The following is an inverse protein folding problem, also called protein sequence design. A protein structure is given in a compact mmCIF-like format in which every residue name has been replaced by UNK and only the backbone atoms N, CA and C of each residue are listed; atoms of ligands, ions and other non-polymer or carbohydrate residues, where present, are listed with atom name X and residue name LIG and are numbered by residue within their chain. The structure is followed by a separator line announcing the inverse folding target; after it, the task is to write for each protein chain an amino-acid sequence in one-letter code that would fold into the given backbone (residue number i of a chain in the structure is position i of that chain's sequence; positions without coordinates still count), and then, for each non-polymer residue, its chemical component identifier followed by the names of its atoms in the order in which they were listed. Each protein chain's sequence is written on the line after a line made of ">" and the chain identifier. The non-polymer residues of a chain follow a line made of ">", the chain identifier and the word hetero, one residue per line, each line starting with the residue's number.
data_IF_246618815924
#
_entry.id   IF_246618815924
#
_cell.length_a   1.000
_cell.length_b   1.000
_cell.length_c   1.000
_cell.angle_alpha   90.00
_cell.angle_beta   90.00
_cell.angle_gamma   90.00
#
_symmetry.space_group_name_H-M   'P 1'
#
loop_
_entity.id
_entity.type
_entity.pdbx_description
1 polymer ?
#
# COMPACT_ATOMS: atom_id res chain seq x y z
N UNK A 1 28.47 -48.25 -13.39
CA UNK A 1 27.44 -47.64 -12.26
C UNK A 1 27.59 -46.46 -11.39
N UNK A 2 27.28 -45.42 -11.57
CA UNK A 2 27.14 -44.30 -10.90
C UNK A 2 26.16 -43.47 -11.31
N UNK A 3 25.41 -43.01 -10.52
CA UNK A 3 23.73 -42.99 -10.07
C UNK A 3 24.10 -41.54 -9.72
N UNK A 4 24.20 -40.21 -10.29
CA UNK A 4 24.18 -38.95 -9.06
C UNK A 4 22.81 -38.98 -8.86
N UNK A 5 22.23 -38.60 -7.49
CA UNK A 5 20.91 -38.47 -6.61
C UNK A 5 20.56 -37.35 -7.63
N UNK A 6 19.21 -37.06 -7.80
CA UNK A 6 18.97 -35.98 -8.32
C UNK A 6 18.04 -35.10 -7.37
N UNK A 7 18.71 -33.89 -7.58
CA UNK A 7 18.20 -32.72 -7.22
C UNK A 7 16.62 -32.35 -7.13
N UNK A 8 15.53 -32.71 -6.61
CA UNK A 8 14.28 -32.22 -6.53
C UNK A 8 13.79 -31.13 -6.05
N UNK A 9 14.09 -30.24 -7.71
CA UNK A 9 13.52 -28.80 -7.73
C UNK A 9 12.16 -29.00 -7.43
N UNK A 10 12.01 -28.87 -5.79
CA UNK A 10 10.20 -28.50 -5.20
C UNK A 10 9.65 -26.97 -6.23
N UNK A 11 8.60 -27.77 -7.01
CA UNK A 11 7.80 -26.63 -7.64
C UNK A 11 6.73 -25.99 -6.20
N UNK A 12 7.92 -24.74 -6.39
CA UNK A 12 6.82 -23.23 -5.33
C UNK A 12 5.97 -22.68 -6.48
N UNK A 13 5.09 -23.43 -6.44
CA UNK A 13 3.56 -22.71 -7.02
C UNK A 13 3.18 -22.19 -5.93
N UNK A 14 3.36 -21.25 -5.52
CA UNK A 14 2.74 -20.20 -4.48
C UNK A 14 1.88 -18.93 -5.00
N UNK A 15 0.58 -19.27 -5.16
CA UNK A 15 -0.09 -17.84 -5.65
C UNK A 15 -0.09 -17.11 -4.45
N UNK A 16 0.80 -15.66 -4.53
CA UNK A 16 1.09 -14.84 -3.52
C UNK A 16 -0.55 -14.22 -3.80
N UNK A 17 -1.24 -14.51 -2.79
CA UNK A 17 -1.99 -13.86 -2.04
C UNK A 17 -1.34 -13.09 -0.98
N UNK A 18 -1.25 -11.57 -1.88
CA UNK A 18 -1.14 -10.26 -0.92
C UNK A 18 -1.58 -10.25 0.24
N UNK A 19 -1.12 -10.69 1.04
CA UNK A 19 -1.68 -11.05 2.40
C UNK A 19 -0.39 -10.12 3.26
N UNK A 20 -1.05 -8.66 3.78
CA UNK A 20 -0.52 -8.15 4.44
C UNK A 20 -0.38 -8.39 5.57
N UNK A 21 0.39 -9.21 6.39
CA UNK A 21 0.90 -9.82 7.56
C UNK A 21 2.49 -9.84 7.99
N UNK A 22 2.57 -8.40 7.91
CA UNK A 22 4.24 -8.57 8.50
C UNK A 22 4.12 -9.35 9.79
N UNK A 23 5.03 -10.67 9.79
CA UNK A 23 5.16 -10.88 11.14
C UNK A 23 6.57 -10.27 11.76
N UNK A 24 6.24 -9.53 12.93
CA UNK A 24 7.46 -9.12 13.63
C UNK A 24 7.45 -10.45 14.64
N UNK A 25 8.18 -11.04 14.16
CA UNK A 25 8.32 -12.04 15.10
C UNK A 25 9.97 -11.41 15.92
N UNK A 26 9.68 -10.91 17.36
CA UNK A 26 9.99 -11.00 18.74
C UNK A 26 10.38 -9.40 19.03
N UNK A 27 9.37 -8.76 19.44
CA UNK A 27 9.57 -8.00 20.55
C UNK A 27 8.19 -8.02 21.23
N UNK A 28 8.38 -8.94 22.20
CA UNK A 28 7.47 -9.10 23.81
C UNK A 28 7.43 -7.24 24.29
N UNK A 29 6.67 -6.06 23.57
CA UNK A 29 6.12 -5.47 24.55
C UNK A 29 5.77 -5.79 25.72
N UNK A 30 6.12 -5.94 26.82
CA UNK A 30 5.10 -6.32 27.60
C UNK A 30 3.33 -5.70 27.91
N UNK A 31 2.58 -6.19 27.69
CA UNK A 31 1.48 -5.70 27.97
C UNK A 31 1.48 -4.99 29.24
N UNK A 32 1.82 -3.57 29.60
CA UNK A 32 1.00 -3.59 31.19
C UNK A 32 -0.19 -3.52 31.04
N UNK A 33 -0.99 -4.47 31.33
CA UNK A 33 -1.68 -4.34 31.62
C UNK A 33 -2.45 -3.87 33.19
N UNK A 34 -1.95 -2.33 32.68
CA UNK A 34 -3.15 -1.47 34.16
C UNK A 34 -4.09 -0.99 33.56
N UNK A 35 -5.43 -1.69 33.17
CA UNK A 35 -6.56 -1.05 33.50
C UNK A 35 -6.99 -2.18 34.46
N UNK A 36 -7.21 -2.25 35.23
CA UNK A 36 -8.59 -3.14 36.01
C UNK A 36 -9.66 -3.24 35.21
N UNK A 37 -10.03 -4.06 34.62
CA UNK A 37 -11.06 -4.64 34.03
C UNK A 37 -12.39 -3.81 34.64
N UNK A 38 -13.41 -3.10 33.85
CA UNK A 38 -14.23 -2.45 34.42
C UNK A 38 -15.22 -3.57 35.24
N UNK A 39 -15.82 -3.05 36.50
CA UNK A 39 -16.61 -3.90 37.49
C UNK A 39 -17.47 -4.61 36.86
N UNK A 40 -18.23 -5.61 37.16
CA UNK A 40 -19.16 -6.39 36.65
C UNK A 40 -20.14 -5.60 36.50
N UNK A 41 -20.37 -4.58 35.96
CA UNK A 41 -22.13 -3.65 35.87
C UNK A 41 -21.50 -2.39 35.60
N UNK A 42 -20.44 -1.81 34.99
CA UNK A 42 -20.03 -0.46 34.18
C UNK A 42 -20.36 -0.67 32.69
N UNK A 43 -21.65 -0.19 32.33
CA UNK A 43 -21.71 0.78 30.86
C UNK A 43 -20.16 0.54 30.25
N UNK A 44 -19.91 0.36 29.56
CA UNK A 44 -18.63 0.77 29.00
C UNK A 44 -18.96 0.86 26.78
N UNK A 45 -18.80 2.12 26.58
CA UNK A 45 -18.48 1.78 25.10
C UNK A 45 -17.14 1.69 24.36
N UNK A 46 -16.90 2.22 23.28
CA UNK A 46 -15.85 1.89 22.22
C UNK A 46 -15.85 3.04 21.51
N UNK A 47 -14.18 3.38 21.35
CA UNK A 47 -13.99 4.06 20.28
C UNK A 47 -13.08 3.32 18.74
N UNK A 48 -13.78 3.88 17.63
CA UNK A 48 -13.07 2.97 16.71
C UNK A 48 -13.00 4.02 14.86
N UNK A 49 -12.62 3.27 14.13
CA UNK A 49 -12.56 4.36 13.18
C UNK A 49 -11.62 3.43 12.11
N UNK A 50 -11.33 4.18 10.71
CA UNK A 50 -10.97 4.45 9.53
C UNK A 50 -9.55 5.06 9.90
N UNK A 51 -8.62 4.48 9.30
CA UNK A 51 -7.37 5.23 8.54
C UNK A 51 -7.16 4.96 7.48
N UNK A 52 -7.51 6.10 6.36
CA UNK A 52 -7.69 5.95 4.70
C UNK A 52 -6.42 7.02 4.01
N UNK A 53 -6.72 7.23 2.81
CA UNK A 53 -6.29 8.38 2.11
C UNK A 53 -7.85 8.72 1.76
N UNK A 54 -7.47 10.05 1.75
CA UNK A 54 -8.42 11.08 1.13
C UNK A 54 -8.03 11.10 -0.42
N UNK A 55 -8.59 10.82 -1.66
CA UNK A 55 -7.76 10.78 -2.91
C UNK A 55 -8.08 11.76 -3.42
N UNK A 56 -9.95 11.73 -3.41
CA UNK A 56 -10.40 12.93 -3.82
C UNK A 56 -10.92 14.55 -3.20
N UNK A 57 -10.36 14.49 -2.06
CA UNK A 57 -10.50 15.57 -1.09
C UNK A 57 -11.30 15.98 -0.71
N UNK A 58 -12.43 15.16 -0.59
CA UNK A 58 -13.97 15.57 0.14
C UNK A 58 -13.71 15.24 1.60
N UNK A 59 -13.29 14.80 2.34
CA UNK A 59 -13.03 14.67 3.85
C UNK A 59 -14.08 13.61 4.15
N UNK A 60 -14.13 12.69 3.64
CA UNK A 60 -14.48 11.57 3.73
C UNK A 60 -13.89 10.20 3.09
N UNK A 61 -14.70 8.85 3.71
CA UNK A 61 -13.82 8.00 3.58
C UNK A 61 -14.90 7.18 2.20
N UNK A 62 -14.17 7.46 0.92
CA UNK A 62 -15.29 6.58 -0.20
C UNK A 62 -14.95 5.51 -0.57
N UNK A 63 -16.33 4.69 -1.59
CA UNK A 63 -15.48 3.10 -1.33
C UNK A 63 -14.57 2.95 -2.69
N UNK A 64 -13.72 2.01 -2.71
CA UNK A 64 -12.55 1.95 -3.42
C UNK A 64 -11.12 3.06 -3.01
N UNK A 65 -11.33 4.19 -1.97
CA UNK A 65 -10.29 4.72 -1.65
C UNK A 65 -8.98 3.91 -0.45
N UNK A 66 -7.89 3.91 -0.82
CA UNK A 66 -6.96 2.83 0.01
C UNK A 66 -7.32 3.22 1.28
N UNK A 67 -6.89 2.35 1.90
CA UNK A 67 -6.83 1.95 3.43
C UNK A 67 -5.36 1.98 4.11
N UNK A 68 -4.90 2.29 5.24
CA UNK A 68 -3.53 1.98 5.53
C UNK A 68 -3.88 1.41 6.74
N UNK A 69 -3.29 0.01 6.80
CA UNK A 69 -3.02 -0.82 7.06
C UNK A 69 -1.50 -0.90 7.89
N UNK A 70 -1.61 -1.30 9.43
CA UNK A 70 -0.52 -1.47 10.08
C UNK A 70 -0.05 0.08 10.79
N UNK A 71 -1.21 0.84 10.56
CA UNK A 71 -1.17 2.37 11.35
C UNK A 71 -0.81 2.02 12.86
N UNK A 72 -0.14 2.26 13.20
CA UNK A 72 -0.34 2.16 15.03
C UNK A 72 -1.17 3.66 15.72
N UNK A 73 -2.16 3.52 16.42
CA UNK A 73 -3.34 4.40 16.82
C UNK A 73 -2.92 4.64 17.98
N UNK A 74 -2.83 5.64 18.78
CA UNK A 74 -3.04 5.91 20.29
C UNK A 74 -4.71 6.14 20.86
N UNK A 75 -4.39 5.75 22.14
CA UNK A 75 -5.83 6.30 22.72
C UNK A 75 -5.29 6.79 24.25
N UNK A 76 -5.58 8.03 24.23
CA UNK A 76 -4.99 8.94 25.86
C UNK A 76 -6.73 9.36 26.43
N UNK A 77 -6.00 9.31 27.74
CA UNK A 77 -7.31 9.41 28.59
C UNK A 77 -7.55 11.35 28.67
N UNK A 78 -8.47 12.12 29.42
CA UNK A 78 -9.17 13.55 29.70
C UNK A 78 -7.81 13.76 30.46
N UNK A 79 -6.93 13.47 30.96
CA UNK A 79 -5.49 14.01 31.83
C UNK A 79 -4.46 13.20 30.65
N UNK A 80 -4.28 13.04 29.59
CA UNK A 80 -3.43 12.95 28.81
C UNK A 80 -2.52 11.61 28.82
N UNK A 81 -2.95 11.14 29.45
CA UNK A 81 -2.08 9.76 29.98
C UNK A 81 -2.30 8.57 29.04
N UNK A 82 -1.58 7.67 28.35
CA UNK A 82 -1.30 6.84 27.50
C UNK A 82 -2.41 5.95 28.36
N UNK A 83 -3.76 5.36 27.34
CA UNK A 83 -4.61 4.18 27.92
C UNK A 83 -4.24 2.95 27.40
N UNK A 84 -4.61 2.97 25.84
CA UNK A 84 -3.69 2.19 25.27
C UNK A 84 -3.36 2.09 23.77
N UNK A 85 -2.90 1.39 22.65
CA UNK A 85 -2.38 1.58 21.59
C UNK A 85 -3.37 0.26 20.69
N UNK A 86 -3.38 0.65 19.53
CA UNK A 86 -3.93 -0.64 18.47
C UNK A 86 -3.33 -0.37 17.02
N UNK A 87 -3.14 -1.32 16.96
CA UNK A 87 -2.87 -1.01 14.58
C UNK A 87 -4.22 -1.43 14.27
N UNK A 88 -4.11 -0.68 12.42
CA UNK A 88 -5.03 -0.98 11.73
C UNK A 88 -4.57 -1.99 11.55
N UNK A 89 -6.24 -2.79 10.72
CA UNK A 89 -6.20 -4.01 10.53
C UNK A 89 -6.36 -3.86 8.74
N UNK A 90 -5.90 -4.96 8.15
CA UNK A 90 -5.85 -5.08 6.51
C UNK A 90 -7.11 -4.43 5.58
N UNK A 91 -8.07 -3.69 6.63
CA UNK A 91 -9.08 -3.00 6.41
C UNK A 91 -8.67 -1.73 6.74
N UNK A 92 -7.85 -1.17 7.75
CA UNK A 92 -7.63 -0.23 8.04
C UNK A 92 -8.12 0.90 9.06
N UNK A 93 -9.12 -0.47 9.53
CA UNK A 93 -10.08 -0.08 10.89
C UNK A 93 -9.08 -0.30 11.96
N UNK A 94 -9.28 0.18 13.18
CA UNK A 94 -8.89 0.63 14.56
C UNK A 94 -9.66 0.31 15.31
N UNK A 95 -9.77 -0.47 16.44
CA UNK A 95 -10.82 0.03 17.85
C UNK A 95 -10.41 0.24 19.39
N UNK A 96 -10.78 0.38 20.08
CA UNK A 96 -10.67 0.48 21.61
C UNK A 96 -12.25 0.22 21.68
N UNK A 97 -12.21 -1.30 22.71
CA UNK A 97 -13.33 -1.51 23.08
C UNK A 97 -13.44 -1.39 25.21
N UNK A 98 -14.55 -1.63 25.50
CA UNK A 98 -14.55 -1.50 27.20
C UNK A 98 -14.34 0.18 27.69
N UNK A 99 -14.30 0.90 27.47
CA UNK A 99 -13.86 2.17 27.21
C UNK A 99 -14.73 2.72 28.64
N UNK A 100 -14.32 3.03 30.01
CA UNK A 100 -15.17 4.03 30.59
C UNK A 100 -15.71 5.19 30.47
N UNK A 101 -17.02 5.54 30.48
CA UNK A 101 -17.60 6.42 29.91
C UNK A 101 -16.61 7.88 30.47
N UNK A 102 -15.95 8.99 29.62
CA UNK A 102 -15.08 9.44 29.64
C UNK A 102 -14.73 10.14 28.20
N UNK A 103 -13.56 11.40 29.03
CA UNK A 103 -12.82 12.29 27.62
C UNK A 103 -11.93 11.70 27.41
N UNK A 104 -11.94 11.55 26.10
CA UNK A 104 -10.55 10.52 25.54
C UNK A 104 -9.57 11.63 24.38
N UNK A 105 -8.77 11.20 24.11
CA UNK A 105 -7.95 11.37 22.77
C UNK A 105 -7.43 10.45 21.57
N UNK A 106 -8.16 10.25 20.69
CA UNK A 106 -7.45 9.25 19.90
C UNK A 106 -6.35 10.49 19.01
N UNK A 107 -5.64 9.27 18.42
CA UNK A 107 -4.22 9.81 17.45
C UNK A 107 -3.36 8.58 17.04
N UNK A 108 -3.04 9.34 15.75
CA UNK A 108 -1.63 8.57 14.88
C UNK A 108 -0.78 9.50 15.09
N UNK A 109 0.28 8.85 15.96
CA UNK A 109 1.60 9.57 16.18
C UNK A 109 1.97 9.36 15.07
N UNK A 110 3.15 10.80 14.63
CA UNK A 110 4.22 10.77 13.58
C UNK A 110 4.90 10.15 14.22
N UNK A 111 5.73 9.62 15.04
CA UNK A 111 7.04 8.90 15.31
C UNK A 111 6.60 8.32 16.37
N UNK A 112 7.09 6.98 16.28
CA UNK A 112 6.79 5.56 16.75
C UNK A 112 7.83 4.62 17.03
N UNK A 113 7.89 3.62 17.15
CA UNK A 113 9.13 2.71 17.37
C UNK A 113 9.57 3.06 15.96
N UNK A 114 11.31 2.84 15.82
CA UNK A 114 11.79 2.68 14.68
C UNK A 114 11.59 1.48 13.61
N UNK A 115 11.34 1.69 12.28
CA UNK A 115 10.82 0.88 11.34
C UNK A 115 9.11 0.19 11.14
N UNK A 116 8.49 1.17 12.14
CA UNK A 116 7.05 1.09 12.33
C UNK A 116 6.29 2.04 10.80
N UNK A 117 5.65 1.81 10.60
CA UNK A 117 4.61 2.20 9.34
C UNK A 117 4.45 4.31 9.67
N UNK A 118 3.98 4.16 10.17
CA UNK A 118 3.99 5.24 11.29
C UNK A 118 5.57 6.55 10.67
N UNK A 119 6.60 5.85 11.05
CA UNK A 119 7.75 6.70 10.70
C UNK A 119 7.95 7.15 9.50
N UNK A 120 7.18 6.79 8.25
CA UNK A 120 7.31 6.75 6.85
C UNK A 120 5.90 7.67 6.63
N UNK A 121 4.98 7.95 7.39
CA UNK A 121 3.45 8.75 7.36
C UNK A 121 4.00 10.17 7.48
N UNK A 122 4.97 10.17 8.28
CA UNK A 122 4.97 11.77 8.52
C UNK A 122 5.90 12.59 7.24
N UNK A 123 6.38 11.94 6.66
CA UNK A 123 7.52 12.72 5.42
C UNK A 123 6.48 12.70 3.80
N UNK A 124 6.02 11.76 3.96
CA UNK A 124 5.14 11.12 2.58
C UNK A 124 3.57 11.18 2.78
N UNK A 125 3.24 11.88 3.62
CA UNK A 125 2.01 12.07 4.09
C UNK A 125 1.42 13.71 4.99
N UNK A 126 0.14 13.72 4.48
CA UNK A 126 -0.12 14.94 5.63
C UNK A 126 -1.81 15.01 5.79
N UNK A 127 -2.31 15.06 7.09
CA UNK A 127 -3.63 14.71 7.53
C UNK A 127 -3.94 16.24 7.91
N UNK A 128 -5.25 16.49 7.57
CA UNK A 128 -6.09 17.64 8.24
C UNK A 128 -5.87 17.70 9.89
N UNK A 129 -5.91 16.82 10.55
CA UNK A 129 -5.53 16.46 11.81
C UNK A 129 -5.01 15.02 12.15
N UNK A 130 -4.01 15.42 13.41
CA UNK A 130 -3.43 13.95 13.45
C UNK A 130 -4.01 13.02 15.14
N UNK A 131 -4.97 14.36 15.41
CA UNK A 131 -5.49 13.55 16.57
C UNK A 131 -6.51 14.28 16.77
N UNK A 132 -7.57 13.44 17.12
CA UNK A 132 -8.95 14.23 17.47
C UNK A 132 -9.52 14.07 19.04
N UNK A 133 -10.47 14.47 19.37
CA UNK A 133 -10.79 14.39 20.86
C UNK A 133 -12.33 13.37 20.63
N UNK A 134 -12.04 12.63 21.61
CA UNK A 134 -13.09 11.79 21.72
C UNK A 134 -14.45 11.63 22.90
N UNK A 135 -15.16 11.46 22.82
CA UNK A 135 -16.08 11.53 23.93
C UNK A 135 -16.88 10.29 24.12
N UNK A 136 -16.37 9.25 25.26
CA UNK A 136 -17.58 8.15 25.56
C UNK A 136 -18.60 8.03 26.38
N UNK A 137 -19.92 8.16 25.86
CA UNK A 137 -21.10 8.37 27.18
C UNK A 137 -21.70 6.83 26.82
N UNK A 138 -21.57 5.99 27.95
CA UNK A 138 -22.25 4.68 28.39
C UNK A 138 -21.44 3.75 26.98
N UNK A 139 -23.01 3.47 26.38
CA UNK A 139 -22.11 2.42 25.46
C UNK A 139 -22.25 2.77 24.02
N UNK A 140 -22.58 3.79 23.89
CA UNK A 140 -22.22 4.30 22.89
C UNK A 140 -20.43 4.28 22.41
N UNK A 141 -20.84 3.75 20.81
CA UNK A 141 -19.47 4.02 20.22
C UNK A 141 -18.97 4.95 19.51
N UNK A 142 -17.94 5.94 19.32
CA UNK A 142 -17.81 6.99 18.97
C UNK A 142 -16.74 6.28 17.80
N UNK A 143 -17.09 6.90 16.35
CA UNK A 143 -16.01 7.32 15.00
C UNK A 143 -15.64 7.52 14.64
N UNK A 144 -14.41 7.72 14.53
CA UNK A 144 -13.20 8.92 14.09
C UNK A 144 -12.37 8.29 13.22
N UNK A 145 -12.68 9.04 11.81
CA UNK A 145 -11.66 8.66 11.05
C UNK A 145 -10.40 9.48 10.56
N UNK A 146 -9.02 8.94 10.47
CA UNK A 146 -8.15 9.96 9.82
C UNK A 146 -7.92 9.68 8.67
N UNK A 147 -8.22 10.62 8.10
CA UNK A 147 -7.80 11.00 5.84
C UNK A 147 -6.71 11.08 5.92
N UNK A 148 -5.71 10.67 5.48
CA UNK A 148 -4.86 11.21 4.74
C UNK A 148 -4.44 11.75 3.20
N UNK A 149 -3.79 12.86 3.06
CA UNK A 149 -3.35 12.82 1.69
C UNK A 149 -1.83 12.67 1.60
N UNK A 150 -1.78 11.95 -0.19
CA UNK A 150 -0.21 11.86 -0.47
C UNK A 150 0.45 13.18 -0.71
N UNK A 151 1.53 13.51 -0.23
CA UNK A 151 2.54 14.86 -0.60
C UNK A 151 2.71 14.50 -1.98
N UNK A 152 2.38 14.51 -3.13
CA UNK A 152 2.81 14.47 -4.26
C UNK A 152 4.34 15.04 -4.75
N UNK A 153 4.78 16.00 -4.52
CA UNK A 153 5.81 16.99 -4.85
C UNK A 153 7.11 16.49 -3.99
N UNK A 154 6.49 16.00 -2.68
CA UNK A 154 7.70 15.40 -1.73
C UNK A 154 8.00 13.90 -1.63
N UNK A 155 7.09 13.46 -2.43
CA UNK A 155 7.26 11.74 -3.17
C UNK A 155 8.25 12.01 -4.14
N UNK A 156 7.81 12.69 -5.21
CA UNK A 156 8.37 13.49 -6.73
C UNK A 156 10.36 13.96 -6.44
N UNK A 157 10.35 14.52 -5.26
CA UNK A 157 11.24 14.71 -4.58
C UNK A 157 12.38 13.40 -4.52
N UNK A 158 11.81 12.96 -3.47
CA UNK A 158 12.58 11.73 -2.68
C UNK A 158 12.69 10.71 -3.65
N UNK A 159 12.12 10.23 -4.39
CA UNK A 159 11.89 9.43 -6.08
C UNK A 159 12.99 9.67 -7.10
N UNK A 160 13.21 11.23 -6.84
CA UNK A 160 14.54 11.62 -7.86
C UNK A 160 16.12 11.66 -7.74
N UNK A 161 16.48 10.68 -8.89
CA UNK A 161 17.76 9.86 -8.29
C UNK A 161 18.78 11.14 -8.51
N UNK A 162 18.31 12.15 -9.28
CA UNK A 162 19.61 13.58 -8.60
C UNK A 162 19.44 14.52 -7.28
N UNK A 163 18.71 13.69 -6.18
CA UNK A 163 18.73 14.47 -4.69
C UNK A 163 19.44 14.00 -4.02
N UNK A 164 20.73 15.07 -3.61
CA UNK A 164 21.80 14.45 -2.60
C UNK A 164 21.81 14.30 -1.20
N UNK A 165 20.84 14.47 -0.50
CA UNK A 165 20.25 13.75 0.85
C UNK A 165 20.82 12.84 1.48
N UNK A 166 20.87 11.70 0.40
CA UNK A 166 21.51 10.26 0.80
C UNK A 166 20.65 9.46 1.62
N UNK A 167 19.50 9.69 1.35
CA UNK A 167 18.27 9.02 1.76
C UNK A 167 18.21 6.96 1.35
N UNK A 168 18.90 6.82 0.44
CA UNK A 168 19.07 5.16 0.34
C UNK A 168 17.80 4.59 -0.10
N UNK A 169 17.51 5.18 -1.03
CA UNK A 169 16.29 4.22 -2.16
C UNK A 169 16.96 3.14 -2.84
N UNK A 170 17.03 1.88 -2.63
CA UNK A 170 17.62 0.93 -3.31
C UNK A 170 16.69 0.18 -4.30
N UNK A 171 16.70 -0.08 -5.35
CA UNK A 171 15.47 -1.03 -5.99
C UNK A 171 16.54 -1.94 -6.79
N UNK A 172 15.60 -3.51 -6.23
CA UNK A 172 16.33 -4.67 -6.41
C UNK A 172 16.12 -4.70 -8.35
N UNK A 173 15.31 -3.76 -8.65
CA UNK A 173 14.82 -3.69 -10.53
C UNK A 173 16.15 -3.36 -11.36
N UNK A 174 15.78 -3.55 -12.59
CA UNK A 174 16.78 -2.85 -13.52
C UNK A 174 16.49 -1.87 -13.84
N UNK A 175 16.17 -0.86 -13.77
CA UNK A 175 16.29 0.43 -15.02
C UNK A 175 16.07 0.22 -16.41
N UNK A 176 14.40 0.06 -16.76
CA UNK A 176 13.85 -0.57 -17.64
C UNK A 176 12.63 -1.35 -17.61
N UNK A 177 11.51 -1.47 -16.95
CA UNK A 177 10.62 -2.34 -15.82
C UNK A 177 9.67 -2.45 -17.24
N UNK A 178 9.25 -0.83 -18.31
CA UNK A 178 8.24 -1.23 -19.12
C UNK A 178 8.83 -2.20 -20.29
N UNK A 179 9.77 -2.21 -20.92
CA UNK A 179 10.51 -2.79 -21.92
C UNK A 179 10.54 -4.00 -21.67
N UNK A 180 10.95 -4.32 -20.47
CA UNK A 180 11.06 -5.60 -20.07
C UNK A 180 9.44 -6.97 -20.06
N UNK A 181 8.35 -5.88 -19.28
CA UNK A 181 7.48 -6.86 -19.38
C UNK A 181 6.76 -6.58 -20.78
N UNK A 182 7.01 -5.30 -21.56
CA UNK A 182 6.47 -5.34 -22.85
C UNK A 182 7.15 -7.19 -23.85
N UNK A 183 8.09 -7.25 -23.50
CA UNK A 183 9.12 -8.19 -24.22
C UNK A 183 8.94 -9.31 -23.60
N UNK A 184 8.66 -9.74 -22.25
CA UNK A 184 7.86 -11.11 -21.71
C UNK A 184 6.15 -10.93 -22.36
N UNK A 185 5.40 -10.46 -22.53
CA UNK A 185 4.28 -10.58 -23.00
C UNK A 185 4.54 -10.81 -24.72
N UNK A 186 5.65 -10.41 -25.43
CA UNK A 186 5.59 -10.60 -26.96
C UNK A 186 5.84 -11.70 -26.58
N UNK A 187 6.60 -12.42 -26.76
CA UNK A 187 7.51 -13.50 -26.00
C UNK A 187 6.44 -14.25 -25.37
N UNK A 188 5.45 -14.38 -24.68
CA UNK A 188 3.97 -15.30 -24.37
C UNK A 188 3.38 -15.51 -25.72
N UNK A 189 3.22 -14.23 -25.94
CA UNK A 189 2.11 -14.61 -27.47
C UNK A 189 2.83 -15.36 -28.40
N UNK A 190 4.17 -15.30 -28.65
CA UNK A 190 4.71 -16.20 -29.54
C UNK A 190 4.94 -17.66 -29.48
N UNK A 191 5.01 -17.65 -28.04
CA UNK A 191 5.07 -19.19 -27.80
C UNK A 191 6.31 -19.43 -27.85
N UNK A 192 7.24 -18.41 -28.10
CA UNK A 192 8.84 -18.87 -27.77
C UNK A 192 9.28 -19.48 -26.67
N UNK A 193 10.23 -20.38 -26.98
CA UNK A 193 10.71 -21.44 -25.59
C UNK A 193 12.05 -20.76 -24.58
N UNK A 194 11.81 -19.34 -25.06
CA UNK A 194 13.64 -18.81 -24.49
C UNK A 194 12.96 -17.82 -23.32
N UNK A 195 11.78 -17.69 -23.06
CA UNK A 195 11.22 -16.00 -21.95
C UNK A 195 11.96 -16.30 -20.98
N UNK A 196 12.40 -15.37 -20.52
CA UNK A 196 12.77 -15.25 -19.28
C UNK A 196 11.81 -15.66 -17.89
N UNK A 197 10.55 -15.70 -18.31
CA UNK A 197 9.38 -15.41 -17.47
C UNK A 197 8.02 -16.84 -18.66
N UNK A 198 8.18 -17.91 -17.60
CA UNK A 198 6.89 -18.67 -18.65
C UNK A 198 5.50 -18.23 -18.79
N UNK A 199 5.03 -18.49 -20.13
CA UNK A 199 3.95 -17.66 -20.18
C UNK A 199 2.86 -18.34 -19.02
N UNK A 200 2.66 -19.72 -18.85
CA UNK A 200 1.67 -20.06 -16.76
C UNK A 200 2.32 -18.79 -16.05
N UNK A 201 3.49 -18.77 -15.45
CA UNK A 201 3.44 -17.74 -14.62
C UNK A 201 3.14 -15.96 -15.01
N UNK A 202 3.39 -15.89 -16.74
CA UNK A 202 2.87 -14.39 -16.60
C UNK A 202 1.62 -14.46 -16.96
N UNK A 203 0.42 -15.77 -17.11
CA UNK A 203 -1.00 -15.88 -16.86
C UNK A 203 -1.52 -15.89 -14.90
N UNK A 204 -0.31 -15.75 -14.12
CA UNK A 204 -0.81 -15.75 -13.01
C UNK A 204 -0.29 -14.50 -12.47
N UNK A 205 0.51 -13.67 -13.24
CA UNK A 205 0.90 -12.07 -12.51
C UNK A 205 -0.39 -11.22 -13.26
N UNK A 206 -0.94 -11.62 -14.53
CA UNK A 206 -1.78 -10.87 -14.70
C UNK A 206 -3.66 -11.25 -13.96
N UNK A 207 -3.78 -12.69 -13.32
CA UNK A 207 -4.63 -12.84 -12.80
C UNK A 207 -4.74 -12.08 -11.05
N UNK A 208 -3.01 -12.17 -10.60
CA UNK A 208 -2.73 -11.59 -9.18
C UNK A 208 -3.37 -9.59 -9.78
N UNK A 209 -2.72 -9.13 -10.86
CA UNK A 209 -3.08 -7.89 -10.81
C UNK A 209 -4.59 -7.77 -11.26
N UNK A 210 -5.48 -8.45 -11.51
CA UNK A 210 -7.40 -7.98 -12.02
C UNK A 210 -8.05 -7.98 -10.21
N UNK A 211 -6.90 -8.96 -9.68
CA UNK A 211 -7.63 -8.80 -8.19
C UNK A 211 -6.72 -7.53 -6.98
N UNK A 212 -5.67 -7.14 -7.66
CA UNK A 212 -5.36 -5.86 -6.82
C UNK A 212 -6.22 -5.16 -6.73
N UNK A 213 -6.22 -3.98 -5.94
CA UNK A 213 -7.11 -3.21 -4.60
C UNK A 213 -8.06 -2.93 -5.42
N UNK A 214 -8.59 -2.71 -6.70
CA UNK A 214 -9.85 -2.24 -7.40
C UNK A 214 -9.56 -3.76 -8.79
N UNK A 215 -11.12 -3.58 -8.93
CA UNK A 215 -11.59 -4.59 -10.40
C UNK A 215 -10.89 -3.82 -11.53
N UNK A 216 -11.30 -2.57 -11.52
CA UNK A 216 -10.69 -1.47 -12.53
C UNK A 216 -9.38 -0.20 -11.91
N UNK A 217 -8.67 -0.68 -12.93
CA UNK A 217 -8.23 -0.05 -14.35
C UNK A 217 -8.16 -1.52 -14.95
N UNK A 218 -7.73 -2.64 -14.49
CA UNK A 218 -7.23 -3.58 -15.10
C UNK A 218 -8.11 -4.97 -15.30
N UNK A 219 -8.61 -4.80 -16.23
CA UNK A 219 -9.16 -6.35 -16.99
C UNK A 219 -8.40 -6.84 -18.04
N UNK A 220 -8.00 -8.34 -18.37
CA UNK A 220 -7.23 -8.51 -19.66
C UNK A 220 -8.33 -9.94 -20.23
N UNK A 221 -9.36 -9.15 -20.89
CA UNK A 221 -10.48 -10.40 -21.11
C UNK A 221 -9.35 -10.79 -22.63
N UNK A 222 -8.45 -10.31 -23.52
CA UNK A 222 -7.68 -11.10 -24.28
C UNK A 222 -6.54 -11.28 -23.44
N UNK A 223 -5.89 -11.52 -22.56
CA UNK A 223 -5.09 -11.91 -21.55
C UNK A 223 -3.79 -11.35 -22.04
N UNK A 224 -2.38 -11.90 -22.33
CA UNK A 224 -1.51 -10.83 -22.65
C UNK A 224 -1.91 -10.34 -23.71
N UNK A 225 -2.61 -9.72 -24.65
CA UNK A 225 -2.76 -8.72 -25.88
C UNK A 225 -3.14 -7.31 -24.95
N UNK A 226 -4.70 -7.62 -24.38
CA UNK A 226 -4.68 -6.45 -23.62
C UNK A 226 -3.57 -5.82 -22.59
N UNK A 227 -3.13 -6.53 -22.23
CA UNK A 227 -1.78 -5.62 -21.66
C UNK A 227 -0.79 -5.36 -22.09
N UNK A 228 -0.31 -5.84 -23.40
CA UNK A 228 0.50 -5.46 -24.32
C UNK A 228 -0.16 -4.38 -24.92
N UNK A 229 -1.24 -4.42 -25.17
CA UNK A 229 -1.58 -2.85 -25.94
C UNK A 229 -1.55 -2.06 -24.81
N UNK A 230 -2.05 -2.05 -23.35
CA UNK A 230 -1.62 -0.85 -22.28
C UNK A 230 0.01 -0.49 -22.38
N UNK A 231 0.78 -1.44 -22.08
CA UNK A 231 2.48 -1.20 -21.82
C UNK A 231 2.85 -0.73 -23.60
N UNK A 232 2.06 -0.94 -24.62
CA UNK A 232 2.70 -0.51 -25.88
C UNK A 232 1.85 0.88 -26.35
N UNK A 233 0.95 1.63 -25.50
CA UNK A 233 0.03 2.47 -26.24
C UNK A 233 1.22 3.42 -26.30
N UNK A 234 0.55 4.15 -27.50
CA UNK A 234 1.82 5.95 -27.86
C UNK A 234 1.05 6.87 -27.94
N UNK A 235 -0.29 6.54 -27.11
CA UNK A 235 -1.04 7.84 -26.57
C UNK A 235 -0.44 8.79 -25.59
N UNK A 236 -0.39 10.20 -25.62
CA UNK A 236 -0.71 10.98 -25.18
C UNK A 236 -1.42 11.83 -23.99
N UNK A 237 -2.38 10.98 -23.61
CA UNK A 237 -3.63 11.33 -22.75
C UNK A 237 -3.15 10.89 -21.56
N UNK A 238 -3.29 11.71 -20.50
CA UNK A 238 -2.57 11.35 -19.63
C UNK A 238 -2.99 10.33 -18.44
N UNK A 239 -4.42 9.90 -18.46
CA UNK A 239 -4.98 8.35 -18.15
C UNK A 239 -4.40 7.28 -18.92
N UNK A 240 -3.94 7.04 -20.28
CA UNK A 240 -3.22 6.40 -20.76
C UNK A 240 -1.68 6.05 -20.16
N UNK A 241 -1.23 6.97 -20.06
CA UNK A 241 0.47 7.49 -20.00
C UNK A 241 0.32 6.93 -17.90
N UNK A 242 -0.45 7.34 -17.15
CA UNK A 242 -0.50 6.50 -16.03
C UNK A 242 -0.99 5.19 -15.82
N UNK A 243 -2.16 4.64 -16.99
CA UNK A 243 -1.99 3.25 -16.91
C UNK A 243 -1.07 2.73 -17.52
N UNK A 244 -0.30 2.95 -18.31
CA UNK A 244 0.86 2.30 -18.67
C UNK A 244 2.12 2.09 -18.12
N UNK A 245 2.32 2.92 -16.83
CA UNK A 245 3.08 3.16 -16.03
C UNK A 245 2.79 2.51 -14.73
N UNK A 246 1.69 2.43 -14.22
CA UNK A 246 0.71 1.61 -13.08
C UNK A 246 1.08 0.15 -13.50
N UNK A 247 0.48 -0.52 -14.67
CA UNK A 247 0.94 -1.36 -15.10
C UNK A 247 1.81 -1.85 -15.01
N UNK A 248 3.06 -1.47 -15.54
CA UNK A 248 4.48 -1.40 -15.25
C UNK A 248 4.66 -1.96 -13.40
N UNK A 249 4.24 -1.32 -13.08
CA UNK A 249 4.29 -1.13 -11.40
C UNK A 249 4.31 -2.15 -10.84
N UNK A 250 2.80 -2.90 -11.52
CA UNK A 250 1.98 -3.97 -10.90
C UNK A 250 3.17 -5.20 -10.58
N UNK A 251 3.09 -5.24 -12.19
CA UNK A 251 3.83 -6.11 -13.11
C UNK A 251 5.18 -6.53 -11.77
N UNK A 252 6.20 -5.36 -11.26
CA UNK A 252 6.86 -5.22 -10.47
C UNK A 252 6.24 -5.83 -9.20
N UNK A 253 5.65 -5.59 -8.86
CA UNK A 253 5.36 -5.75 -7.38
C UNK A 253 4.32 -7.50 -7.61
N UNK A 254 4.18 -7.69 -8.19
CA UNK A 254 3.42 -9.28 -8.34
C UNK A 254 4.46 -10.39 -8.73
N UNK A 255 5.67 -10.07 -9.07
CA UNK A 255 6.56 -10.55 -9.30
C UNK A 255 7.96 -10.92 -8.91
N UNK A 256 7.64 -9.74 -7.68
CA UNK A 256 8.24 -9.36 -6.34
C UNK A 256 9.83 -8.82 -7.03
N UNK A 257 9.34 -7.71 -7.89
CA UNK A 257 10.40 -6.78 -8.66
C UNK A 257 10.68 -5.65 -8.04
N UNK A 258 9.30 -5.48 -7.22
CA UNK A 258 9.20 -4.13 -6.62
C UNK A 258 9.77 -3.26 -5.83
N UNK A 259 9.84 -2.40 -5.12
CA UNK A 259 10.55 -1.57 -3.79
C UNK A 259 11.32 -3.21 -2.97
N UNK A 260 12.19 -3.00 -2.14
CA UNK A 260 12.62 -3.60 -1.37
C UNK A 260 12.15 -2.98 0.03
N UNK A 261 12.35 -3.75 0.66
CA UNK A 261 12.08 -3.76 2.23
C UNK A 261 12.71 -2.37 2.48
N UNK A 262 12.73 -1.43 3.70
CA UNK A 262 11.45 -1.12 4.49
C UNK A 262 10.30 -0.91 4.05
N UNK A 263 10.52 -0.78 2.55
CA UNK A 263 9.25 0.01 1.35
C UNK A 263 8.26 -0.61 1.24
N UNK A 264 8.19 -1.58 1.00
CA UNK A 264 7.22 -2.67 0.57
C UNK A 264 5.65 -2.55 1.06
N UNK A 265 5.71 -1.91 2.41
CA UNK A 265 4.06 -1.60 2.45
C UNK A 265 3.68 -0.06 1.82
N UNK A 266 4.64 0.78 1.36
CA UNK A 266 4.58 2.07 1.03
C UNK A 266 4.10 1.97 -0.91
N UNK A 267 4.71 0.81 -1.20
CA UNK A 267 4.23 0.54 -2.77
C UNK A 267 3.33 -0.16 -2.97
N UNK A 268 2.38 -1.05 -2.13
CA UNK A 268 0.83 -1.13 -2.31
C UNK A 268 0.09 -0.34 -2.24
N UNK A 269 0.40 0.84 -1.37
CA UNK A 269 -0.46 2.00 -0.72
C UNK A 269 -0.36 2.98 -2.16
N UNK A 270 0.72 3.28 -2.47
CA UNK A 270 1.32 3.84 -3.80
C UNK A 270 0.12 3.48 -5.25
N UNK A 271 0.32 1.85 -5.10
CA UNK A 271 -0.29 0.96 -6.07
C UNK A 271 -1.96 1.12 -6.19
N UNK A 272 -2.67 1.05 -4.73
CA UNK A 272 -4.25 1.04 -4.75
C UNK A 272 -4.37 2.51 -5.02
N UNK A 273 -3.79 3.33 -4.43
CA UNK A 273 -4.05 4.93 -5.14
C UNK A 273 -3.77 5.20 -6.94
N UNK A 274 -2.84 4.78 -7.51
CA UNK A 274 -2.57 4.76 -8.58
C UNK A 274 -4.10 4.23 -9.61
N UNK A 275 -4.66 2.84 -8.59
CA UNK A 275 -5.43 2.31 -8.98
C UNK A 275 -6.97 3.22 -9.17
N UNK A 276 -7.09 3.72 -7.76
CA UNK A 276 -8.36 4.72 -7.64
C UNK A 276 -8.06 6.28 -8.88
N UNK A 277 -7.44 6.68 -8.70
CA UNK A 277 -6.98 7.55 -9.86
C UNK A 277 -7.68 7.24 -11.23
N UNK A 278 -7.26 5.68 -11.84
CA UNK A 278 -6.90 5.22 -13.25
C UNK A 278 -8.45 5.12 -12.93
N UNK A 279 -9.35 4.34 -12.14
CA UNK A 279 -10.91 4.37 -12.29
C UNK A 279 -11.94 5.11 -11.96
N UNK A 280 -10.95 6.15 -11.50
CA UNK A 280 -11.89 7.91 -11.40
C UNK A 280 -11.12 8.84 -11.85
N UNK A 281 -10.61 8.56 -12.75
CA UNK A 281 -10.22 9.82 -13.80
C UNK A 281 -10.50 11.46 -13.95
N UNK A 282 -12.18 11.13 -14.43
CA UNK A 282 -12.64 12.21 -14.72
C UNK A 282 -12.98 13.33 -13.40
N UNK A 283 -12.38 12.53 -12.18
CA UNK A 283 -12.50 13.61 -10.88
C UNK A 283 -11.14 14.50 -10.80
N UNK A 284 -10.10 14.04 -12.00
CA UNK A 284 -9.08 14.86 -11.40
C UNK A 284 -8.57 15.47 -12.33
N UNK A 285 -7.55 16.52 -12.60
CA UNK A 285 -7.22 16.98 -13.68
C UNK A 285 -6.19 16.53 -14.38
N UNK A 286 -5.66 17.26 -15.80
CA UNK A 286 -4.98 16.43 -16.68
C UNK A 286 -3.08 16.56 -16.01
N UNK A 287 -2.95 17.42 -15.29
CA UNK A 287 -1.77 17.99 -14.66
C UNK A 287 -1.42 17.08 -13.22
N UNK A 288 -2.35 16.64 -12.78
CA UNK A 288 -2.71 15.67 -11.21
C UNK A 288 -2.19 14.42 -11.96
N UNK A 289 -2.92 13.42 -12.87
CA UNK A 289 -2.97 12.33 -13.82
C UNK A 289 -1.31 12.39 -13.79
N UNK A 290 -0.54 13.53 -14.69
CA UNK A 290 0.85 13.37 -15.14
C UNK A 290 1.54 13.23 -14.04
N UNK A 291 1.21 14.40 -12.93
CA UNK A 291 2.38 14.28 -11.86
C UNK A 291 2.10 12.97 -10.90
N UNK A 292 1.03 11.83 -11.10
CA UNK A 292 0.66 10.76 -10.65
C UNK A 292 1.19 9.80 -11.56
N UNK A 293 1.40 10.01 -12.95
CA UNK A 293 2.48 8.96 -13.78
C UNK A 293 3.48 9.58 -13.55
N UNK A 294 4.12 9.96 -13.28
CA UNK A 294 5.57 10.53 -13.03
C UNK A 294 5.87 10.20 -11.91
N UNK A 295 5.48 9.54 -10.47
CA UNK A 295 5.61 8.99 -9.45
C UNK A 295 6.17 7.46 -10.19
N UNK A 296 5.08 6.64 -10.76
CA UNK A 296 5.15 5.43 -11.44
C UNK A 296 6.35 5.46 -12.33
N UNK A 297 6.49 6.49 -13.19
CA UNK A 297 7.37 6.56 -14.06
C UNK A 297 9.10 6.37 -13.09
N UNK A 298 9.43 7.26 -12.10
CA UNK A 298 10.46 6.82 -11.17
C UNK A 298 10.34 5.57 -10.12
N UNK A 299 9.11 5.18 -9.86
CA UNK A 299 9.33 3.54 -9.21
C UNK A 299 9.66 2.69 -10.89
N UNK A 300 9.35 2.65 -11.64
CA UNK A 300 9.61 1.86 -12.65
C UNK A 300 11.34 2.22 -13.27
N UNK A 301 11.75 3.11 -13.01
CA UNK A 301 13.08 3.80 -13.77
C UNK A 301 14.19 3.41 -12.58
N UNK A 302 14.03 3.60 -11.71
CA UNK A 302 14.31 3.59 -10.29
C UNK A 302 14.83 2.60 -10.12
N UNK A 303 16.13 1.82 -10.39
CA UNK A 303 16.80 0.56 -9.95
C UNK A 303 18.33 1.12 -10.31
N UNK A 304 19.08 0.37 -9.01
CA UNK A 304 20.25 0.15 -9.22
C UNK A 304 21.06 0.25 -9.89
N UNK A 305 21.73 0.97 -10.76
CA UNK A 305 23.34 0.83 -11.67
C UNK A 305 24.02 0.42 -10.81
N UNK A 306 24.32 -0.77 -10.43
CA UNK A 306 25.62 -1.52 -9.95
C UNK A 306 25.42 -2.60 -10.03
#
# INVERSE_FOLDING_TARGET
>A
MNRTPAVRRTRIGAALAVSFALAVSGLSVRAQEQNPAPDAGQVTGSVEGIVSLDVDGDGSHSEGEPVLAGVTVELRDGEGNLVATTTTNASGQYSFQNLGGGAYTVSVPKSTAAGDFNESLASWFSAPSWQQAAQVNGTEGASYNFLFNLNIDQILNDLNPQDPDGNGFSFNGNGNTIGYWKHQLEVAIEGKGNAQVSAATMKGYLAAIEALYLPEPFKFPDGFQSALDILGSESSEALDLLLKQLLGTEFNLVSGRGLAEPWFGLEGVLVAWGEYLAAHSSLFSREFLLKAKDIFDLINNTGSWS
#
